data_IF_267993412071
#
_entry.id   IF_267993412071
#
_cell.length_a   1.000
_cell.length_b   1.000
_cell.length_c   1.000
_cell.angle_alpha   90.00
_cell.angle_beta   90.00
_cell.angle_gamma   90.00
#
_symmetry.space_group_name_H-M   'P 1'
#
loop_
_entity.id
_entity.type
_entity.pdbx_description
1 polymer ?
#
# COMPACT_ATOMS: atom_id res chain seq x y z
N UNK A 1 4.40 -9.98 67.96
CA UNK A 1 3.54 -9.08 68.58
C UNK A 1 4.39 -7.41 68.70
N UNK A 2 3.98 -6.91 67.93
CA UNK A 2 3.02 -5.82 67.44
C UNK A 2 2.90 -4.79 66.15
N UNK A 3 2.31 -5.24 65.67
CA UNK A 3 1.52 -4.03 65.00
C UNK A 3 1.80 -2.54 64.32
N UNK A 4 2.04 -2.59 62.69
CA UNK A 4 0.32 -2.00 61.85
C UNK A 4 0.50 -0.35 61.95
N UNK A 5 0.81 -0.05 61.11
CA UNK A 5 0.16 1.00 60.29
C UNK A 5 1.19 1.94 59.54
N UNK A 6 1.20 2.02 58.44
CA UNK A 6 0.30 2.40 57.08
C UNK A 6 -0.33 4.01 56.91
N UNK A 7 0.42 4.81 56.38
CA UNK A 7 -0.16 5.90 56.33
C UNK A 7 -0.19 7.14 56.68
N UNK A 8 1.02 8.26 56.36
CA UNK A 8 0.09 9.53 55.85
C UNK A 8 1.90 10.16 55.55
N UNK A 9 1.76 11.17 54.60
CA UNK A 9 2.38 12.67 54.52
C UNK A 9 3.78 12.32 53.66
N UNK A 10 3.63 12.04 52.26
CA UNK A 10 4.67 12.85 51.34
C UNK A 10 4.27 13.25 50.02
N UNK A 11 4.08 14.90 50.55
CA UNK A 11 3.42 15.45 49.56
C UNK A 11 4.58 16.43 49.89
N UNK A 12 5.79 16.12 49.09
CA UNK A 12 6.81 17.38 48.19
C UNK A 12 7.89 17.00 47.72
N UNK A 13 8.13 16.52 46.30
CA UNK A 13 8.97 16.26 45.55
C UNK A 13 9.25 16.95 43.91
N UNK A 14 9.29 18.27 44.52
CA UNK A 14 9.56 18.64 42.43
C UNK A 14 11.13 19.02 42.75
N UNK A 15 11.65 18.21 42.14
CA UNK A 15 13.13 18.66 41.40
C UNK A 15 13.96 17.60 40.61
N UNK A 16 13.93 17.76 39.36
CA UNK A 16 15.36 17.50 38.69
C UNK A 16 15.21 15.78 38.71
N UNK A 17 14.94 15.19 37.69
CA UNK A 17 15.83 14.29 36.73
C UNK A 17 15.33 14.62 35.45
N UNK A 18 16.15 15.40 34.48
CA UNK A 18 15.71 15.68 33.42
C UNK A 18 17.26 16.05 32.57
N UNK A 19 18.37 15.26 33.05
CA UNK A 19 19.35 15.82 32.13
C UNK A 19 19.89 14.50 31.99
N UNK A 20 20.25 14.93 30.26
CA UNK A 20 21.12 13.69 29.69
C UNK A 20 20.44 13.14 28.33
N UNK A 21 19.49 13.57 27.49
CA UNK A 21 19.25 13.51 25.67
C UNK A 21 19.39 14.63 25.28
N UNK A 22 20.29 15.63 24.88
CA UNK A 22 20.71 16.49 24.06
C UNK A 22 20.86 15.88 22.74
N UNK A 23 19.95 15.17 22.25
CA UNK A 23 20.19 15.20 20.58
C UNK A 23 19.10 16.35 20.31
N UNK A 24 20.08 17.58 19.77
CA UNK A 24 19.55 18.57 19.39
C UNK A 24 19.43 17.96 17.79
N UNK A 25 17.99 17.33 17.92
CA UNK A 25 17.46 17.04 16.16
C UNK A 25 17.09 18.70 15.85
N UNK A 26 18.24 19.13 15.24
CA UNK A 26 17.37 20.75 14.22
C UNK A 26 16.68 19.77 13.16
N UNK A 27 15.39 19.27 13.24
CA UNK A 27 14.71 19.10 11.94
C UNK A 27 14.79 20.62 11.53
N UNK A 28 14.67 20.59 9.97
CA UNK A 28 14.76 21.74 9.47
C UNK A 28 12.98 22.25 9.30
N UNK A 29 12.64 23.36 10.59
CA UNK A 29 11.38 23.83 10.27
C UNK A 29 11.25 24.09 9.48
N UNK A 30 10.38 23.70 8.34
CA UNK A 30 9.88 24.80 6.93
C UNK A 30 9.41 25.88 7.20
N UNK A 31 10.25 27.10 7.32
CA UNK A 31 9.90 28.02 7.11
C UNK A 31 9.62 28.34 6.45
N UNK A 32 8.24 29.35 5.69
CA UNK A 32 8.04 29.54 4.72
C UNK A 32 9.01 31.42 4.44
N UNK A 33 9.59 31.26 3.45
CA UNK A 33 10.50 32.20 2.84
C UNK A 33 9.94 33.87 3.56
N UNK A 34 8.97 34.19 2.96
CA UNK A 34 8.37 35.27 3.46
C UNK A 34 8.41 35.25 5.38
N UNK A 35 7.97 34.47 5.80
CA UNK A 35 8.08 34.66 7.47
C UNK A 35 9.52 34.57 7.76
N UNK A 36 10.50 33.76 7.35
CA UNK A 36 11.73 34.15 7.33
C UNK A 36 12.71 35.61 7.05
N UNK A 37 11.89 35.84 6.12
CA UNK A 37 12.66 37.46 5.70
C UNK A 37 12.00 38.63 6.83
N UNK A 38 11.34 38.34 7.82
CA UNK A 38 10.59 38.68 9.04
C UNK A 38 11.41 38.65 10.26
N UNK A 39 12.27 37.82 9.96
CA UNK A 39 13.15 37.82 11.76
C UNK A 39 13.85 38.91 11.65
N UNK A 40 14.27 39.81 12.75
CA UNK A 40 15.29 40.66 13.30
C UNK A 40 16.24 39.76 13.73
N UNK A 41 17.63 40.93 13.25
CA UNK A 41 19.04 40.26 13.92
C UNK A 41 19.62 41.43 13.77
N UNK A 42 20.83 41.26 14.43
CA UNK A 42 21.92 42.18 14.82
C UNK A 42 22.94 41.63 14.21
N UNK A 43 23.24 39.92 13.56
CA UNK A 43 24.57 39.73 12.80
C UNK A 43 24.21 38.43 11.94
N UNK A 44 24.51 37.99 11.15
CA UNK A 44 24.51 37.48 9.71
C UNK A 44 23.74 36.13 10.50
N UNK A 45 24.69 35.94 11.82
CA UNK A 45 24.46 34.38 11.90
C UNK A 45 23.21 34.18 13.36
N UNK A 46 22.76 35.06 13.54
CA UNK A 46 21.15 35.10 13.91
C UNK A 46 20.17 34.99 12.60
N UNK A 47 20.74 34.77 11.68
CA UNK A 47 19.44 34.00 10.66
C UNK A 47 19.02 32.81 10.12
N UNK A 48 18.13 32.05 10.37
CA UNK A 48 17.74 30.62 10.17
C UNK A 48 18.72 30.25 8.90
N UNK A 49 19.55 29.63 8.84
CA UNK A 49 20.31 29.16 7.32
C UNK A 49 18.74 27.99 6.82
N UNK A 50 18.98 28.50 4.94
CA UNK A 50 18.27 27.90 4.38
C UNK A 50 18.87 27.55 3.23
N UNK A 51 18.67 25.73 2.90
CA UNK A 51 19.74 25.31 2.29
C UNK A 51 20.32 25.24 0.43
N UNK A 52 19.09 26.18 0.08
CA UNK A 52 19.38 27.31 -1.30
C UNK A 52 19.11 28.66 -1.46
N UNK A 53 19.46 29.18 -0.23
CA UNK A 53 19.30 30.48 -0.36
C UNK A 53 20.76 31.00 0.86
N UNK A 54 21.46 31.80 0.34
CA UNK A 54 22.27 32.95 1.37
C UNK A 54 21.89 34.14 1.90
N UNK A 55 22.38 34.01 3.31
CA UNK A 55 21.35 34.92 4.27
C UNK A 55 22.64 36.05 4.96
N UNK A 56 21.72 37.25 4.91
CA UNK A 56 22.68 38.28 5.34
C UNK A 56 21.66 39.06 6.29
N UNK A 57 22.05 39.80 7.30
CA UNK A 57 21.41 40.59 7.95
C UNK A 57 21.66 42.02 7.36
N UNK A 58 20.47 42.25 7.16
CA UNK A 58 20.50 43.93 6.61
C UNK A 58 21.05 44.85 7.66
N UNK A 59 21.02 46.46 7.00
CA UNK A 59 21.49 47.57 7.83
C UNK A 59 20.35 47.97 8.79
N UNK A 60 18.88 47.64 8.30
CA UNK A 60 17.79 47.61 9.10
C UNK A 60 17.35 46.44 10.10
N UNK A 61 18.07 45.77 10.02
CA UNK A 61 18.07 45.17 11.39
C UNK A 61 17.27 43.38 10.80
N UNK A 62 16.97 43.43 9.73
CA UNK A 62 16.17 41.90 9.29
C UNK A 62 17.08 41.42 8.23
N UNK A 63 16.68 40.02 8.28
CA UNK A 63 17.51 38.66 7.52
C UNK A 63 16.59 38.84 6.11
N UNK A 64 17.75 39.04 5.18
CA UNK A 64 17.64 38.91 3.76
C UNK A 64 18.39 37.71 3.19
N UNK A 65 17.20 36.53 2.18
CA UNK A 65 17.29 35.83 1.76
C UNK A 65 17.52 35.76 0.26
N UNK A 66 18.65 35.27 0.07
CA UNK A 66 18.73 35.52 -1.56
C UNK A 66 19.03 34.18 -2.42
N UNK A 67 18.69 33.63 -3.25
CA UNK A 67 18.86 31.91 -4.08
C UNK A 67 19.82 32.12 -4.30
N UNK A 68 20.61 30.94 -3.89
CA UNK A 68 22.02 30.79 -4.29
C UNK A 68 22.13 30.35 -6.04
N UNK A 69 23.08 30.38 -6.62
CA UNK A 69 23.41 30.03 -8.13
C UNK A 69 22.61 29.31 -8.69
N UNK A 70 22.23 28.47 -9.57
CA UNK A 70 21.90 27.33 -10.18
C UNK A 70 22.56 26.27 -10.47
N UNK A 71 22.36 25.39 -9.87
CA UNK A 71 23.07 24.33 -9.86
C UNK A 71 23.65 23.77 -8.54
N UNK A 72 23.98 24.86 -7.43
CA UNK A 72 24.49 25.04 -6.19
C UNK A 72 23.87 23.54 -5.59
N UNK A 73 25.29 22.54 -5.10
CA UNK A 73 25.03 21.83 -4.66
C UNK A 73 24.62 21.91 -3.10
N UNK A 74 22.88 20.91 -2.52
CA UNK A 74 22.30 20.44 -1.25
C UNK A 74 22.04 19.07 -1.28
N UNK A 75 23.01 18.70 -0.65
CA UNK A 75 22.94 17.07 -0.63
C UNK A 75 21.69 16.53 0.06
N UNK A 76 21.02 16.14 -0.11
CA UNK A 76 19.77 14.86 1.02
C UNK A 76 19.41 16.23 1.27
N UNK A 77 18.97 17.59 1.15
CA UNK A 77 17.84 18.46 1.43
C UNK A 77 16.79 18.44 0.56
N UNK A 78 16.34 17.72 -0.91
CA UNK A 78 15.60 17.78 -1.87
C UNK A 78 14.13 16.99 -1.41
N UNK A 79 13.27 17.66 -1.57
CA UNK A 79 11.86 16.81 -1.03
C UNK A 79 11.57 15.45 -1.56
N UNK A 80 12.35 14.85 -2.07
CA UNK A 80 12.21 13.06 -2.59
C UNK A 80 13.27 12.32 -1.94
N UNK A 81 13.28 11.99 -0.61
CA UNK A 81 13.77 11.14 -0.06
C UNK A 81 13.98 9.51 -0.42
N UNK A 82 14.86 8.89 -0.94
CA UNK A 82 15.93 7.65 -0.97
C UNK A 82 15.27 6.21 -0.92
N UNK A 83 14.80 7.16 -2.64
CA UNK A 83 14.31 6.09 -3.67
C UNK A 83 15.56 5.33 -4.08
N UNK A 84 15.59 4.17 -4.85
CA UNK A 84 16.68 3.53 -5.34
C UNK A 84 17.28 3.96 -6.22
N UNK A 85 17.05 5.58 -7.18
CA UNK A 85 17.39 6.17 -7.91
C UNK A 85 17.72 7.51 -7.78
N UNK A 86 17.65 7.35 -5.87
CA UNK A 86 18.50 9.45 -5.82
C UNK A 86 19.32 9.14 -5.37
N UNK A 87 19.94 10.32 -6.10
CA UNK A 87 21.59 10.47 -5.71
C UNK A 87 21.67 11.59 -4.69
N UNK A 88 20.90 11.61 -3.36
CA UNK A 88 21.59 13.12 -2.82
C UNK A 88 22.43 13.41 -2.76
N UNK A 89 23.82 12.77 -3.01
CA UNK A 89 25.06 13.96 -3.20
C UNK A 89 25.28 14.58 -4.11
N UNK A 90 23.85 14.71 -5.29
CA UNK A 90 23.81 15.63 -6.62
C UNK A 90 22.57 15.94 -6.44
N UNK A 91 21.96 16.39 -5.63
CA UNK A 91 20.69 17.30 -5.35
C UNK A 91 21.65 19.04 -5.62
N UNK A 92 20.37 19.68 -6.32
CA UNK A 92 21.24 21.07 -6.76
C UNK A 92 19.88 22.10 -6.41
N UNK A 93 20.31 23.23 -6.22
CA UNK A 93 19.30 24.29 -6.05
C UNK A 93 18.91 24.91 -7.26
N UNK A 94 17.21 24.99 -7.76
CA UNK A 94 17.04 26.19 -8.67
C UNK A 94 16.97 27.25 -8.61
N UNK A 95 16.71 27.79 -10.19
CA UNK A 95 16.99 29.55 -9.78
C UNK A 95 15.54 30.19 -8.87
N UNK A 96 14.95 29.37 -8.02
CA UNK A 96 13.79 29.93 -6.97
C UNK A 96 14.20 29.70 -5.57
N UNK A 97 15.43 29.14 -5.78
CA UNK A 97 15.70 28.35 -3.98
C UNK A 97 15.30 27.18 -4.06
N UNK A 98 14.95 26.45 -4.53
CA UNK A 98 14.35 25.13 -4.17
C UNK A 98 15.76 24.25 -4.48
N UNK A 99 15.67 23.35 -3.59
CA UNK A 99 16.53 22.10 -3.81
C UNK A 99 15.79 20.51 -4.39
N UNK A 100 16.37 20.89 -5.75
CA UNK A 100 15.52 19.61 -6.40
C UNK A 100 16.48 18.21 -6.08
N UNK A 101 16.20 16.81 -6.46
CA UNK A 101 16.83 16.06 -6.52
C UNK A 101 17.90 15.34 -7.57
N UNK A 102 18.80 15.33 -7.65
CA UNK A 102 19.57 14.39 -8.32
C UNK A 102 19.41 13.06 -8.03
N UNK A 103 19.43 12.57 -9.60
CA UNK A 103 19.61 11.31 -9.84
C UNK A 103 20.67 10.61 -10.37
N UNK A 104 20.31 9.53 -9.95
CA UNK A 104 21.60 8.43 -10.40
C UNK A 104 21.60 8.39 -11.90
N UNK A 105 22.73 7.97 -12.49
CA UNK A 105 22.97 8.11 -14.19
C UNK A 105 22.09 6.95 -14.41
N UNK A 106 21.71 6.82 -15.68
CA UNK A 106 20.73 6.07 -16.43
C UNK A 106 21.61 4.63 -16.67
N UNK A 107 23.06 4.49 -16.57
CA UNK A 107 22.91 3.01 -16.29
C UNK A 107 22.59 2.44 -15.16
N UNK A 108 22.14 3.20 -14.14
CA UNK A 108 22.50 2.90 -12.48
C UNK A 108 21.03 1.80 -12.85
N UNK A 109 21.06 0.50 -12.12
CA UNK A 109 19.88 0.00 -11.91
C UNK A 109 18.85 0.08 -10.20
N UNK A 110 18.03 1.09 -10.22
CA UNK A 110 17.45 1.60 -8.89
C UNK A 110 16.55 0.30 -8.85
N UNK A 111 15.39 -0.21 -9.56
CA UNK A 111 14.56 -1.67 -9.57
C UNK A 111 15.19 -2.62 -10.04
N UNK A 112 15.46 -3.85 -9.70
CA UNK A 112 15.72 -4.97 -10.35
C UNK A 112 14.90 -5.22 -11.17
N UNK A 113 14.87 -6.25 -11.90
CA UNK A 113 13.43 -7.12 -12.78
C UNK A 113 12.60 -8.21 -11.67
N UNK A 114 11.69 -8.19 -11.89
CA UNK A 114 11.04 -8.27 -11.26
C UNK A 114 10.15 -9.73 -11.70
N UNK A 115 10.68 -10.67 -12.37
CA UNK A 115 9.78 -11.73 -13.33
C UNK A 115 10.69 -11.63 -14.69
N UNK A 116 10.16 -12.38 -15.59
CA UNK A 116 11.04 -13.00 -17.02
C UNK A 116 10.38 -11.70 -17.67
N UNK A 117 9.58 -11.03 -17.87
CA UNK A 117 9.02 -9.74 -18.99
C UNK A 117 8.87 -8.57 -18.00
N UNK A 118 9.09 -8.40 -17.34
CA UNK A 118 9.66 -6.91 -16.46
C UNK A 118 11.28 -6.85 -17.02
N UNK A 119 11.18 -5.39 -17.01
CA UNK A 119 12.91 -4.98 -17.47
C UNK A 119 13.45 -3.76 -16.00
N UNK A 120 14.68 -4.04 -15.74
CA UNK A 120 15.17 -3.12 -14.52
C UNK A 120 14.97 -1.55 -15.07
N UNK A 121 14.69 -1.31 -14.17
CA UNK A 121 14.68 0.37 -13.79
C UNK A 121 15.90 1.25 -13.80
N UNK A 122 15.93 2.62 -14.07
CA UNK A 122 17.35 3.61 -13.86
C UNK A 122 16.82 4.83 -13.65
N UNK A 123 15.47 5.22 -13.99
CA UNK A 123 14.93 6.68 -13.47
C UNK A 123 13.72 6.72 -12.41
N UNK A 124 13.25 5.41 -11.98
CA UNK A 124 11.74 5.39 -10.79
C UNK A 124 11.10 4.94 -12.09
N UNK A 125 10.79 4.71 -13.76
CA UNK A 125 9.79 4.25 -14.37
C UNK A 125 9.70 3.32 -14.99
N UNK A 126 8.57 2.18 -14.52
CA UNK A 126 7.84 0.84 -14.93
C UNK A 126 7.73 0.75 -16.88
N UNK A 127 8.87 -0.03 -16.68
CA UNK A 127 9.33 -0.15 -17.68
C UNK A 127 8.84 -1.73 -18.10
N UNK A 128 8.21 -2.44 -18.77
CA UNK A 128 7.90 -3.49 -19.70
C UNK A 128 8.84 -4.02 -20.41
N UNK A 129 9.50 -5.19 -20.18
CA UNK A 129 10.34 -5.53 -22.02
C UNK A 129 9.66 -5.51 -23.52
N UNK A 130 10.16 -5.07 -24.12
CA UNK A 130 9.30 -5.05 -25.30
C UNK A 130 8.64 -6.39 -26.12
N UNK A 131 7.63 -6.39 -27.12
CA UNK A 131 6.60 -7.65 -27.28
C UNK A 131 7.41 -8.27 -28.27
N UNK A 132 8.83 -7.82 -28.85
CA UNK A 132 9.59 -9.26 -29.44
C UNK A 132 10.40 -10.11 -28.49
N UNK A 133 10.78 -9.56 -27.59
CA UNK A 133 11.57 -10.07 -26.34
C UNK A 133 10.86 -11.54 -25.81
N UNK A 134 11.42 -12.63 -25.80
CA UNK A 134 11.11 -14.35 -26.05
C UNK A 134 11.44 -14.52 -24.30
N UNK A 135 9.95 -14.28 -23.46
CA UNK A 135 10.02 -15.02 -21.86
C UNK A 135 9.85 -16.27 -21.83
N UNK A 136 9.86 -17.12 -22.90
CA UNK A 136 9.64 -18.69 -22.80
C UNK A 136 10.36 -19.43 -24.01
N UNK A 137 10.80 -20.28 -23.52
CA UNK A 137 11.48 -21.98 -24.36
C UNK A 137 9.88 -22.68 -24.64
N UNK A 138 10.00 -23.30 -25.67
CA UNK A 138 9.45 -24.17 -25.91
C UNK A 138 9.29 -25.23 -25.26
N UNK A 139 8.18 -25.64 -24.46
CA UNK A 139 7.75 -27.00 -23.81
C UNK A 139 6.39 -27.83 -24.46
N UNK A 140 6.66 -28.88 -25.40
CA UNK A 140 6.27 -29.95 -26.55
C UNK A 140 6.10 -29.72 -27.28
N UNK A 141 5.61 -30.75 -28.38
CA UNK A 141 5.45 -30.63 -29.38
C UNK A 141 4.51 -30.06 -30.12
N UNK A 142 3.69 -29.02 -29.87
CA UNK A 142 2.62 -28.21 -30.00
C UNK A 142 2.99 -26.73 -29.58
N UNK A 143 4.31 -26.67 -28.95
CA UNK A 143 4.52 -25.63 -28.60
C UNK A 143 5.58 -24.52 -29.04
N UNK A 144 4.98 -23.34 -29.64
CA UNK A 144 5.97 -22.87 -30.17
C UNK A 144 7.52 -22.66 -29.82
N UNK A 145 8.25 -22.59 -30.89
CA UNK A 145 9.56 -22.22 -30.53
C UNK A 145 10.34 -21.21 -29.13
N UNK A 146 9.28 -20.04 -29.72
CA UNK A 146 9.42 -19.07 -28.43
C UNK A 146 8.67 -17.99 -28.53
N UNK A 147 7.82 -18.34 -26.72
CA UNK A 147 7.18 -17.40 -26.41
C UNK A 147 7.13 -15.57 -26.34
N UNK A 148 6.58 -14.29 -26.37
CA UNK A 148 6.47 -13.22 -26.66
C UNK A 148 6.34 -12.36 -25.72
N UNK A 149 7.16 -11.40 -24.76
CA UNK A 149 6.24 -10.87 -24.16
C UNK A 149 4.99 -9.87 -24.83
N UNK A 150 4.11 -9.05 -23.97
CA UNK A 150 3.27 -8.14 -24.10
C UNK A 150 3.54 -6.86 -23.37
N UNK A 151 3.23 -6.11 -23.58
CA UNK A 151 3.86 -4.52 -23.39
C UNK A 151 2.97 -4.23 -22.01
N UNK A 152 2.99 -5.39 -21.73
CA UNK A 152 2.38 -5.19 -19.95
C UNK A 152 2.69 -6.09 -18.88
N UNK A 153 3.91 -6.29 -19.04
CA UNK A 153 4.44 -7.29 -18.51
C UNK A 153 4.40 -9.16 -18.39
N UNK A 154 3.24 -9.59 -19.44
CA UNK A 154 2.51 -10.72 -19.81
C UNK A 154 3.71 -11.57 -20.17
N UNK A 155 3.62 -12.64 -20.00
CA UNK A 155 3.97 -13.71 -21.39
C UNK A 155 3.14 -14.34 -21.71
N UNK A 156 3.22 -14.51 -23.38
CA UNK A 156 1.63 -14.92 -24.15
C UNK A 156 2.27 -16.55 -24.47
N UNK A 157 1.44 -17.54 -23.95
CA UNK A 157 1.90 -18.71 -24.80
C UNK A 157 1.41 -19.11 -26.51
N UNK A 158 2.34 -19.07 -26.91
CA UNK A 158 1.80 -18.92 -29.03
C UNK A 158 2.08 -20.62 -28.93
N UNK A 159 0.97 -21.38 -29.50
CA UNK A 159 0.70 -22.66 -29.73
C UNK A 159 1.19 -22.74 -31.23
N UNK A 160 1.15 -23.82 -32.01
CA UNK A 160 1.39 -24.57 -33.23
C UNK A 160 0.02 -24.44 -33.69
N UNK A 161 -0.34 -23.76 -35.05
CA UNK A 161 -1.79 -24.08 -35.06
C UNK A 161 -2.54 -25.42 -35.65
N UNK A 162 -3.87 -25.91 -35.69
CA UNK A 162 -4.39 -27.45 -35.22
C UNK A 162 -4.23 -27.70 -36.86
N UNK A 163 -3.38 -27.14 -37.59
CA UNK A 163 -2.89 -27.78 -38.87
C UNK A 163 -1.37 -28.27 -38.46
N UNK A 164 -0.44 -27.94 -37.74
CA UNK A 164 0.76 -28.63 -37.56
C UNK A 164 0.41 -29.94 -36.80
N UNK A 165 0.73 -31.10 -37.47
CA UNK A 165 1.12 -32.70 -37.62
C UNK A 165 1.34 -33.01 -35.98
N UNK A 166 1.67 -32.98 -35.07
CA UNK A 166 2.54 -33.35 -33.69
C UNK A 166 3.12 -34.85 -33.36
N UNK A 167 2.01 -35.74 -33.88
CA UNK A 167 1.92 -36.75 -34.17
C UNK A 167 1.64 -37.92 -35.37
N UNK A 168 3.09 -38.14 -36.36
CA UNK A 168 2.56 -38.85 -37.43
C UNK A 168 1.67 -40.02 -37.44
N UNK A 169 1.22 -40.29 -38.48
CA UNK A 169 0.28 -41.64 -38.42
C UNK A 169 1.09 -42.96 -38.65
N UNK A 170 0.71 -43.70 -38.13
CA UNK A 170 1.34 -45.20 -37.44
C UNK A 170 0.50 -46.40 -38.48
N UNK A 171 0.72 -47.59 -38.39
CA UNK A 171 0.09 -48.27 -39.62
C UNK A 171 -1.55 -48.43 -38.94
N UNK A 172 -2.24 -48.67 -38.06
CA UNK A 172 -3.51 -48.44 -37.36
C UNK A 172 -3.67 -47.67 -36.46
N UNK A 173 -3.16 -46.51 -36.92
CA UNK A 173 -3.79 -44.89 -36.27
C UNK A 173 -2.88 -43.32 -37.29
N UNK A 174 -4.50 -43.22 -37.22
CA UNK A 174 -4.55 -41.73 -38.04
C UNK A 174 -3.25 -40.37 -37.35
N UNK A 175 -2.90 -39.46 -38.16
CA UNK A 175 -2.37 -38.69 -37.77
C UNK A 175 -2.77 -37.54 -36.45
N UNK A 176 -2.52 -37.43 -35.61
CA UNK A 176 -2.61 -35.99 -34.71
C UNK A 176 -2.05 -34.35 -34.88
N UNK A 177 -3.41 -33.69 -34.76
CA UNK A 177 -2.55 -32.67 -35.05
C UNK A 177 -2.90 -31.55 -33.69
N UNK A 178 -1.98 -30.41 -33.51
CA UNK A 178 -1.95 -29.79 -32.38
C UNK A 178 -3.23 -29.32 -32.48
N UNK A 179 -3.72 -28.75 -30.95
CA UNK A 179 -5.14 -28.06 -30.98
C UNK A 179 -5.13 -26.58 -31.33
N UNK A 180 -4.15 -26.05 -31.63
CA UNK A 180 -4.02 -24.46 -31.39
C UNK A 180 -3.68 -23.70 -30.33
N UNK A 181 -4.69 -24.45 -29.28
CA UNK A 181 -4.41 -23.78 -27.62
C UNK A 181 -3.65 -24.70 -26.70
N UNK A 182 -2.66 -25.13 -26.60
CA UNK A 182 -1.82 -26.39 -25.85
C UNK A 182 -0.51 -26.63 -26.45
N UNK A 183 0.70 -26.49 -25.76
CA UNK A 183 2.00 -27.03 -26.20
C UNK A 183 2.18 -28.55 -26.21
N UNK A 184 1.45 -29.51 -25.63
CA UNK A 184 1.11 -30.78 -25.76
C UNK A 184 0.07 -31.25 -26.91
N UNK A 185 0.59 -32.39 -27.77
CA UNK A 185 0.24 -33.29 -28.57
C UNK A 185 -1.14 -33.58 -28.32
N UNK A 186 -2.82 -33.47 -27.90
CA UNK A 186 -3.50 -33.87 -27.59
C UNK A 186 -3.21 -35.56 -28.20
N UNK A 187 -3.54 -36.49 -26.94
CA UNK A 187 -3.57 -37.67 -26.75
C UNK A 187 -4.81 -38.37 -27.88
N UNK A 188 -4.72 -38.67 -29.55
CA UNK A 188 -5.86 -39.46 -29.38
C UNK A 188 -6.21 -40.69 -29.14
N UNK A 189 -7.85 -40.93 -28.80
CA UNK A 189 -8.49 -42.18 -28.52
C UNK A 189 -8.14 -43.03 -29.74
N UNK A 190 -7.19 -44.12 -29.56
CA UNK A 190 -6.76 -44.58 -30.99
C UNK A 190 -8.02 -45.57 -31.39
N UNK A 191 -7.84 -45.83 -32.99
CA UNK A 191 -9.42 -46.77 -33.78
C UNK A 191 -9.60 -48.01 -33.18
N UNK A 192 -9.28 -48.51 -31.90
CA UNK A 192 -9.24 -49.91 -31.99
C UNK A 192 -11.03 -49.76 -30.48
N UNK A 193 -11.16 -48.79 -29.82
CA UNK A 193 -12.09 -48.29 -28.86
C UNK A 193 -13.68 -48.45 -29.37
N UNK A 194 -13.56 -49.26 -30.92
CA UNK A 194 -15.17 -49.22 -31.27
C UNK A 194 -15.86 -50.25 -30.47
N UNK A 195 -16.10 -49.97 -28.99
CA UNK A 195 -17.11 -50.57 -28.42
C UNK A 195 -17.11 -50.04 -26.89
N UNK A 196 -16.55 -48.93 -26.44
CA UNK A 196 -17.49 -48.62 -25.19
C UNK A 196 -18.12 -47.14 -25.47
N UNK A 197 -19.46 -47.30 -25.48
CA UNK A 197 -20.31 -46.37 -24.74
C UNK A 197 -20.41 -45.97 -23.86
N UNK A 198 -20.10 -44.33 -23.79
CA UNK A 198 -20.36 -43.21 -22.41
C UNK A 198 -19.19 -43.28 -21.60
N UNK A 199 -18.08 -42.58 -21.84
CA UNK A 199 -17.36 -41.79 -21.16
C UNK A 199 -17.14 -40.50 -21.73
N UNK A 200 -17.49 -39.57 -22.49
CA UNK A 200 -17.82 -38.12 -22.67
C UNK A 200 -18.34 -37.99 -21.13
N UNK A 201 -17.58 -36.97 -20.20
CA UNK A 201 -18.00 -36.44 -19.03
C UNK A 201 -18.77 -35.29 -19.62
N UNK A 202 -20.06 -35.66 -20.11
CA UNK A 202 -20.44 -34.07 -19.81
C UNK A 202 -20.25 -33.04 -19.01
N UNK A 203 -20.06 -32.00 -19.39
CA UNK A 203 -19.67 -30.23 -19.27
C UNK A 203 -20.90 -30.10 -17.91
N UNK A 204 -21.00 -31.30 -17.29
CA UNK A 204 -21.68 -31.18 -15.72
C UNK A 204 -20.81 -30.14 -15.25
N UNK A 205 -20.79 -28.66 -14.94
CA UNK A 205 -20.68 -27.82 -14.39
C UNK A 205 -20.33 -28.53 -12.33
N UNK A 206 -19.64 -28.40 -11.90
CA UNK A 206 -20.03 -28.99 -10.42
C UNK A 206 -21.00 -28.12 -9.62
N UNK A 207 -22.46 -28.61 -9.90
CA UNK A 207 -24.04 -28.27 -9.10
C UNK A 207 -22.07 -28.90 -7.60
N UNK A 208 -22.06 -27.90 -7.36
CA UNK A 208 -21.23 -27.57 -6.17
C UNK A 208 -22.39 -27.62 -4.97
N UNK A 209 -22.73 -28.58 -4.28
CA UNK A 209 -23.74 -28.63 -3.28
C UNK A 209 -23.39 -27.60 -2.27
N UNK A 210 -24.02 -26.52 -2.05
CA UNK A 210 -24.55 -25.40 -1.45
C UNK A 210 -24.42 -25.78 0.17
N UNK A 211 -24.04 -27.01 0.50
CA UNK A 211 -23.76 -27.01 2.26
C UNK A 211 -22.54 -26.02 2.41
N UNK A 212 -22.40 -24.86 2.85
CA UNK A 212 -21.84 -24.49 3.48
C UNK A 212 -21.10 -25.08 4.96
N UNK A 213 -19.94 -25.78 4.21
CA UNK A 213 -18.82 -25.91 5.37
C UNK A 213 -17.99 -25.02 5.30
N UNK A 214 -19.02 -23.84 6.48
CA UNK A 214 -17.65 -22.96 7.24
C UNK A 214 -16.60 -23.41 7.63
N UNK A 215 -15.63 -23.23 6.87
CA UNK A 215 -14.18 -23.98 7.87
C UNK A 215 -14.07 -22.38 8.19
N UNK A 216 -13.43 -22.56 10.17
CA UNK A 216 -13.03 -20.80 10.20
C UNK A 216 -11.96 -20.87 10.29
N UNK A 217 -11.57 -20.32 9.05
CA UNK A 217 -9.95 -20.27 9.70
C UNK A 217 -9.59 -19.08 9.09
N UNK A 218 -9.94 -17.74 9.82
CA UNK A 218 -9.40 -16.62 8.63
C UNK A 218 -10.40 -15.88 9.75
N UNK A 219 -9.09 -15.00 10.71
CA UNK A 219 -9.15 -14.05 11.95
C UNK A 219 -9.96 -12.53 11.42
N UNK A 220 -10.12 -12.24 10.37
CA UNK A 220 -11.01 -11.37 9.55
C UNK A 220 -12.61 -12.05 9.69
N UNK A 221 -12.87 -13.21 9.39
CA UNK A 221 -14.60 -13.48 9.60
C UNK A 221 -14.91 -13.34 11.04
N UNK A 222 -13.93 -13.28 12.20
CA UNK A 222 -14.22 -13.06 13.37
C UNK A 222 -14.68 -11.90 13.85
N UNK A 223 -13.39 -10.60 13.35
CA UNK A 223 -13.41 -9.40 13.51
C UNK A 223 -14.57 -8.90 12.60
N UNK A 224 -15.24 -9.70 11.86
CA UNK A 224 -16.38 -8.57 11.43
C UNK A 224 -17.21 -9.06 11.82
N UNK A 225 -18.03 -10.29 12.82
CA UNK A 225 -19.04 -11.09 13.36
C UNK A 225 -19.01 -10.15 14.61
N UNK A 226 -17.60 -10.21 15.35
CA UNK A 226 -17.82 -9.25 16.50
C UNK A 226 -18.37 -7.52 16.01
N UNK A 227 -17.94 -6.92 14.89
CA UNK A 227 -18.46 -5.62 14.58
C UNK A 227 -19.67 -5.66 14.16
N UNK A 228 -20.36 -6.53 13.85
CA UNK A 228 -22.10 -6.81 13.75
C UNK A 228 -22.40 -7.12 14.94
N UNK A 229 -21.94 -7.61 15.83
CA UNK A 229 -22.80 -7.85 17.32
C UNK A 229 -22.37 -6.70 18.09
N UNK A 230 -21.41 -6.16 17.94
CA UNK A 230 -20.99 -4.36 18.89
C UNK A 230 -22.46 -3.63 18.50
N UNK A 231 -22.23 -3.89 16.85
CA UNK A 231 -23.21 -2.48 16.09
C UNK A 231 -24.72 -3.08 16.51
N UNK A 232 -25.06 -4.11 16.84
CA UNK A 232 -26.52 -4.48 17.35
C UNK A 232 -26.68 -4.38 18.65
N UNK A 233 -25.75 -4.54 18.93
CA UNK A 233 -26.00 -4.61 20.62
C UNK A 233 -26.04 -2.58 21.38
N UNK A 234 -24.74 -1.88 20.49
CA UNK A 234 -25.49 -0.69 20.31
C UNK A 234 -26.69 0.26 19.96
N UNK A 235 -27.47 -0.55 18.78
CA UNK A 235 -28.43 -0.59 18.36
C UNK A 235 -30.00 -0.48 19.50
N UNK A 236 -29.70 -2.13 20.20
CA UNK A 236 -30.51 -2.13 21.50
C UNK A 236 -30.53 -1.21 22.16
N UNK A 237 -28.96 -0.84 23.20
CA UNK A 237 -28.87 -0.32 23.94
C UNK A 237 -29.23 1.07 24.04
N UNK A 238 -29.27 2.02 22.38
CA UNK A 238 -29.45 2.98 21.85
C UNK A 238 -31.26 3.11 22.26
N UNK A 239 -31.89 2.11 21.75
CA UNK A 239 -33.38 1.80 22.04
C UNK A 239 -33.89 1.71 23.15
N UNK A 240 -32.90 0.98 24.49
CA UNK A 240 -33.65 0.60 25.48
C UNK A 240 -33.27 2.12 26.27
N UNK A 241 -32.34 2.95 26.22
CA UNK A 241 -32.10 3.82 26.39
C UNK A 241 -33.07 5.25 26.20
N UNK A 242 -33.79 5.28 24.91
CA UNK A 242 -34.83 6.34 24.15
C UNK A 242 -36.22 5.77 25.07
N UNK A 243 -36.58 4.49 25.26
CA UNK A 243 -37.66 4.02 25.84
C UNK A 243 -37.76 4.35 27.79
N UNK A 244 -36.49 4.31 28.39
CA UNK A 244 -36.38 4.53 29.22
C UNK A 244 -36.59 6.17 30.01
N UNK A 245 -35.82 7.12 28.83
CA UNK A 245 -36.04 8.60 28.79
C UNK A 245 -38.00 8.54 28.40
N UNK A 246 -38.31 8.09 27.59
CA UNK A 246 -39.22 7.89 27.61
C UNK A 246 -40.83 7.50 28.89
N UNK A 247 -40.12 6.85 29.75
CA UNK A 247 -40.55 6.40 30.65
C UNK A 247 -40.48 7.47 31.73
N UNK A 248 -39.04 7.88 32.18
CA UNK A 248 -39.10 9.03 32.57
C UNK A 248 -40.27 10.32 32.73
N UNK A 249 -40.58 10.81 31.38
CA UNK A 249 -41.53 11.60 31.16
C UNK A 249 -42.88 11.15 31.42
N UNK A 250 -43.38 10.02 31.50
CA UNK A 250 -44.31 9.70 31.49
C UNK A 250 -44.69 9.54 32.86
N UNK A 251 -43.58 8.91 33.85
CA UNK A 251 -43.73 8.92 34.86
C UNK A 251 -43.72 10.21 35.74
N UNK A 252 -43.21 11.37 35.34
CA UNK A 252 -43.19 12.76 35.74
C UNK A 252 -44.36 13.56 35.60
N UNK A 253 -45.25 13.38 34.64
CA UNK A 253 -46.42 13.52 33.86
C UNK A 253 -47.79 13.18 35.00
N UNK A 254 -47.60 11.75 35.32
CA UNK A 254 -48.62 10.96 36.44
C UNK A 254 -48.13 11.80 37.88
N UNK A 255 -47.19 11.88 38.15
CA UNK A 255 -47.12 12.47 39.36
C UNK A 255 -47.41 14.47 39.66
N UNK A 256 -47.10 14.94 38.32
CA UNK A 256 -47.92 16.64 38.20
C UNK A 256 -49.62 15.98 38.91
N UNK A 257 -50.28 15.16 38.00
CA UNK A 257 -51.49 15.25 37.74
C UNK A 257 -51.99 14.56 39.01
N UNK A 258 -51.49 13.98 39.91
CA UNK A 258 -51.64 13.24 41.57
C UNK A 258 -51.47 14.46 42.04
N UNK A 259 -51.02 14.95 42.19
CA UNK A 259 -50.53 16.45 43.16
C UNK A 259 -51.68 17.48 43.12
N UNK A 260 -52.44 17.50 41.68
CA UNK A 260 -53.63 18.41 41.38
C UNK A 260 -54.75 17.67 42.01
N UNK A 261 -54.84 16.16 42.21
CA UNK A 261 -56.22 15.76 42.68
C UNK A 261 -56.42 15.36 44.22
N UNK A 262 -55.24 15.93 44.98
CA UNK A 262 -54.71 16.20 46.49
C UNK A 262 -54.93 17.05 47.02
N UNK A 263 -55.15 18.35 46.04
CA UNK A 263 -55.82 19.33 46.94
C UNK A 263 -57.46 19.53 46.39
N UNK A 264 -57.92 18.66 45.73
CA UNK A 264 -59.29 19.02 45.60
C UNK A 264 -60.42 18.07 46.75
N UNK A 265 -60.10 17.52 48.10
CA UNK A 265 -60.71 17.19 48.84
C UNK A 265 -60.45 18.05 50.14
#
# INVERSE_FOLDING_TARGET
MKLFWVCAVANAIGLSVAMGLLETETAPVSMNLLEAAALPCQSDSECPALTCHSTTCTTSGFCLYTPLELGTRCPGESCSNGGACDDDANDYCDLRGTCISGFKGSETVCRPADGECDAPEGNCVDRFLPSTSVCRASKGQCDANYHNMHGNGNCVDIFLPSTTVCKPSAVYALSTFCSGKSGFCPVTASLLEGNLREMMTDDQAPVQSMLMAVSPSSPMVLLGLVCVVAAAVAMVTMRQRRDDLALEDATYKLLATHEDASIAL
#
